data_IF_803533761389
#
_entry.id   IF_803533761389
#
_cell.length_a   1.000
_cell.length_b   1.000
_cell.length_c   1.000
_cell.angle_alpha   90.00
_cell.angle_beta   90.00
_cell.angle_gamma   90.00
#
_symmetry.space_group_name_H-M   'P 1'
#
loop_
_entity.id
_entity.type
_entity.pdbx_description
1 polymer ?
#
# COMPACT_ATOMS: atom_id res chain seq x y z
N UNK A 1 33.77 -1.67 29.54
CA UNK A 1 32.01 -1.11 29.17
C UNK A 1 32.47 -0.49 27.71
N UNK A 2 32.39 -0.74 26.57
CA UNK A 2 32.61 -0.21 25.52
C UNK A 2 31.07 0.55 24.79
N UNK A 3 30.93 1.71 25.45
CA UNK A 3 29.91 2.32 24.53
C UNK A 3 29.61 2.07 23.21
N UNK A 4 28.64 1.06 22.87
CA UNK A 4 28.22 1.27 21.24
C UNK A 4 27.54 2.39 20.82
N UNK A 5 28.59 2.84 20.48
CA UNK A 5 27.73 4.28 18.97
C UNK A 5 26.97 4.31 18.75
N UNK A 6 25.54 4.61 18.72
CA UNK A 6 24.41 4.19 18.01
C UNK A 6 24.80 4.56 16.40
N UNK A 7 24.88 3.47 15.80
CA UNK A 7 24.81 4.58 14.22
C UNK A 7 23.37 5.30 13.42
N UNK A 8 23.64 6.31 12.87
CA UNK A 8 22.34 7.07 12.31
C UNK A 8 21.21 6.17 11.96
N UNK A 9 21.38 5.17 11.16
CA UNK A 9 20.71 4.37 10.75
C UNK A 9 19.94 3.71 11.71
N UNK A 10 20.39 3.29 12.80
CA UNK A 10 19.68 2.65 14.38
C UNK A 10 18.63 3.45 14.48
N UNK A 11 19.13 4.62 14.75
CA UNK A 11 18.43 6.04 15.31
C UNK A 11 17.18 6.19 14.54
N UNK A 12 17.26 6.64 13.10
CA UNK A 12 16.53 6.28 12.09
C UNK A 12 15.54 5.83 12.49
N UNK A 13 16.10 4.19 12.49
CA UNK A 13 14.91 3.00 12.47
C UNK A 13 14.49 2.95 13.36
N UNK A 14 14.81 3.28 14.94
CA UNK A 14 13.89 3.27 15.95
C UNK A 14 12.93 4.71 15.77
N UNK A 15 13.29 5.65 15.17
CA UNK A 15 12.54 6.52 15.11
C UNK A 15 11.15 6.62 14.34
N UNK A 16 11.09 6.03 13.35
CA UNK A 16 10.24 5.58 12.21
C UNK A 16 9.17 4.35 13.04
N UNK A 17 9.96 3.43 13.75
CA UNK A 17 9.37 2.43 14.41
C UNK A 17 8.43 3.55 15.68
N UNK A 18 9.02 4.33 16.67
CA UNK A 18 8.21 4.73 17.65
C UNK A 18 7.12 5.72 16.69
N UNK A 19 7.19 5.95 15.55
CA UNK A 19 5.95 6.65 15.01
C UNK A 19 5.05 5.81 14.73
N UNK A 20 5.52 4.67 14.42
CA UNK A 20 4.28 3.78 13.92
C UNK A 20 3.89 3.19 15.34
N UNK A 21 4.00 2.88 16.01
CA UNK A 21 4.12 2.59 17.62
C UNK A 21 2.97 3.94 17.98
N UNK A 22 3.51 4.66 17.66
CA UNK A 22 2.25 6.54 18.20
C UNK A 22 1.09 6.58 17.69
N UNK A 23 0.83 6.08 16.26
CA UNK A 23 -0.08 5.76 15.39
C UNK A 23 -0.69 4.39 15.94
N UNK A 24 -0.81 4.04 16.91
CA UNK A 24 -1.19 2.11 17.03
C UNK A 24 -0.41 0.97 16.30
N UNK A 25 0.10 0.90 15.31
CA UNK A 25 0.75 0.10 14.63
C UNK A 25 1.28 -0.92 15.50
N UNK A 26 1.27 -1.79 15.55
CA UNK A 26 2.23 -3.37 15.84
C UNK A 26 2.62 -4.31 15.08
N UNK A 27 3.17 -4.93 15.31
CA UNK A 27 3.51 -6.28 14.01
C UNK A 27 4.55 -5.89 13.89
N UNK A 28 4.89 -6.63 11.86
CA UNK A 28 5.54 -6.42 11.05
C UNK A 28 6.23 -5.49 10.29
N UNK A 29 4.96 -3.80 10.35
CA UNK A 29 5.34 -2.38 9.79
C UNK A 29 6.36 -2.34 11.22
N UNK A 30 6.44 -2.40 12.34
CA UNK A 30 7.13 -1.75 13.74
C UNK A 30 8.70 -2.66 13.25
N UNK A 31 8.52 -3.88 13.38
CA UNK A 31 9.94 -4.77 12.94
C UNK A 31 10.41 -4.30 11.75
N UNK A 32 9.91 -4.21 10.62
CA UNK A 32 10.52 -3.46 9.52
C UNK A 32 11.15 -2.57 9.80
N UNK A 33 10.87 -1.64 10.52
CA UNK A 33 10.89 0.03 10.72
C UNK A 33 12.02 -0.10 11.71
N UNK A 34 12.42 -1.02 12.79
CA UNK A 34 13.69 -0.68 13.91
C UNK A 34 14.51 -2.04 12.33
N UNK A 35 14.63 -2.49 11.82
CA UNK A 35 15.72 -3.08 10.88
C UNK A 35 16.21 -2.14 9.52
N UNK A 36 15.18 -1.37 9.72
CA UNK A 36 15.54 -0.10 8.72
C UNK A 36 15.04 -0.38 7.48
N UNK A 37 14.25 -1.51 7.32
CA UNK A 37 13.50 -1.90 5.85
C UNK A 37 12.22 -1.03 5.73
N UNK A 38 11.72 -0.38 6.56
CA UNK A 38 10.84 1.03 6.31
C UNK A 38 11.78 2.14 6.81
N UNK A 39 12.07 3.46 5.98
CA UNK A 39 13.13 4.00 6.04
C UNK A 39 12.47 5.48 6.70
N UNK A 40 11.36 5.70 6.07
CA UNK A 40 10.59 6.78 6.54
C UNK A 40 8.98 6.35 6.61
N UNK A 41 8.24 6.93 7.27
CA UNK A 41 6.70 7.45 7.54
C UNK A 41 6.23 7.79 6.49
N UNK A 42 6.34 6.67 5.48
CA UNK A 42 5.34 7.31 3.98
C UNK A 42 5.11 5.93 3.41
N UNK A 43 3.55 6.22 3.07
CA UNK A 43 2.53 5.16 1.64
C UNK A 43 3.71 4.92 0.75
N UNK A 44 4.16 3.39 0.23
CA UNK A 44 3.88 3.29 -0.13
C UNK A 44 3.47 2.33 -1.63
N UNK A 45 2.04 2.84 -1.29
CA UNK A 45 1.41 2.34 -2.53
C UNK A 45 1.55 2.91 -3.77
N UNK A 46 1.41 1.93 -5.07
CA UNK A 46 2.24 3.45 -6.48
C UNK A 46 1.30 4.22 -6.57
N UNK A 47 0.06 4.47 -5.65
CA UNK A 47 -1.18 5.84 -5.67
C UNK A 47 -1.41 5.82 -4.50
N UNK A 48 -1.25 7.36 -3.93
CA UNK A 48 -2.07 7.55 -2.89
C UNK A 48 -3.46 8.48 -2.92
N UNK A 49 -3.87 8.19 -2.57
CA UNK A 49 -5.51 9.09 -2.26
C UNK A 49 -5.46 9.88 -1.16
N UNK A 50 -4.63 10.19 -0.37
CA UNK A 50 -4.78 11.04 1.05
C UNK A 50 -4.37 12.58 0.21
N UNK A 51 -5.35 13.18 0.75
CA UNK A 51 -5.34 15.20 0.39
C UNK A 51 -4.14 15.50 1.38
N UNK A 52 -4.30 14.91 2.37
CA UNK A 52 -2.65 15.51 3.34
C UNK A 52 -1.37 15.13 2.54
N UNK A 53 -0.94 13.84 1.35
CA UNK A 53 -0.40 13.77 1.18
C UNK A 53 0.33 12.44 1.69
N UNK A 54 1.68 11.43 1.39
CA UNK A 54 1.86 10.44 1.31
C UNK A 54 2.60 10.27 2.70
N UNK A 55 3.03 11.23 3.63
CA UNK A 55 3.83 11.20 4.89
C UNK A 55 2.29 11.07 6.05
N UNK A 56 1.28 11.37 5.75
CA UNK A 56 0.27 11.78 6.33
C UNK A 56 -0.09 10.81 7.18
N UNK A 57 -0.67 10.42 8.54
CA UNK A 57 -0.93 9.48 8.95
C UNK A 57 -2.21 9.76 10.34
N UNK A 58 -3.05 8.89 10.14
CA UNK A 58 -4.19 9.00 11.50
C UNK A 58 -3.99 7.99 12.09
N UNK A 59 -4.07 8.22 13.65
CA UNK A 59 -3.76 7.18 14.86
C UNK A 59 -4.68 6.66 14.63
N UNK A 60 -4.72 4.53 14.95
CA UNK A 60 -5.33 3.92 14.14
C UNK A 60 -6.19 3.86 15.42
N UNK A 61 -7.60 3.75 14.91
CA UNK A 61 -8.66 4.03 15.99
C UNK A 61 -10.01 2.97 15.66
N UNK A 62 -10.98 2.65 16.08
CA UNK A 62 -12.36 1.84 15.45
C UNK A 62 -13.34 2.77 15.61
N UNK A 63 -13.88 2.92 14.87
CA UNK A 63 -13.92 2.51 13.26
C UNK A 63 -12.14 2.55 12.96
N UNK A 64 -11.78 1.78 11.52
CA UNK A 64 -10.34 2.17 11.61
C UNK A 64 -10.15 2.69 10.38
N UNK A 65 -9.96 4.09 10.54
CA UNK A 65 -9.60 5.38 9.32
C UNK A 65 -9.32 5.33 8.57
N UNK A 66 -9.40 5.41 7.28
CA UNK A 66 -9.00 5.49 5.76
C UNK A 66 -7.50 5.49 5.56
N UNK A 67 -7.28 6.50 6.20
CA UNK A 67 -5.68 7.43 6.65
C UNK A 67 -4.52 6.59 7.69
N UNK A 68 -5.53 5.69 8.53
CA UNK A 68 -4.58 4.59 9.09
C UNK A 68 -3.30 3.95 8.25
N UNK A 69 -2.27 3.34 8.83
CA UNK A 69 -1.08 2.96 8.66
C UNK A 69 -1.75 1.22 9.08
N UNK A 70 -1.44 0.67 7.15
CA UNK A 70 -2.10 -0.55 7.31
C UNK A 70 -0.43 -1.25 6.52
N UNK A 71 -0.59 -2.46 6.45
CA UNK A 71 0.46 -3.45 5.83
C UNK A 71 -0.15 -4.36 4.70
N UNK A 72 0.52 -3.56 3.31
CA UNK A 72 -0.14 -4.01 2.21
C UNK A 72 0.50 -5.10 1.95
N UNK A 73 0.04 -6.01 1.55
CA UNK A 73 0.74 -7.52 0.60
C UNK A 73 1.71 -7.50 -0.37
N UNK A 74 3.01 -7.34 -0.83
CA UNK A 74 3.39 -6.60 -1.54
C UNK A 74 5.34 -7.47 -1.47
N UNK A 75 5.39 -8.11 -2.03
CA UNK A 75 5.03 -8.51 -4.07
C UNK A 75 4.26 -9.27 -3.91
N UNK A 76 3.56 -10.07 -3.35
CA UNK A 76 2.76 -10.97 -3.41
C UNK A 76 1.30 -10.96 -2.79
N UNK A 77 -0.03 -10.86 -3.38
CA UNK A 77 -0.96 -10.06 -2.88
C UNK A 77 -0.97 -11.64 -1.39
N UNK A 78 -2.42 -11.22 -0.90
CA UNK A 78 -3.07 -12.57 0.52
C UNK A 78 -3.73 -13.21 -0.22
N UNK A 79 -4.45 -12.72 -1.74
CA UNK A 79 -5.35 -13.56 -2.57
C UNK A 79 -4.66 -14.65 -3.57
N UNK A 80 -2.99 -14.51 -3.46
CA UNK A 80 -2.41 -15.40 -4.46
C UNK A 80 -1.94 -16.59 -3.15
N UNK A 81 -1.98 -16.34 -1.93
CA UNK A 81 -1.36 -17.07 -1.19
C UNK A 81 -0.19 -16.01 -0.27
N UNK A 82 -0.29 -14.58 -0.65
CA UNK A 82 0.48 -13.81 0.26
C UNK A 82 0.68 -13.94 1.72
N UNK A 83 1.61 -13.91 2.57
CA UNK A 83 1.10 -13.93 3.73
C UNK A 83 2.27 -12.14 4.63
N UNK A 84 1.60 -12.12 5.83
CA UNK A 84 2.82 -10.32 6.20
C UNK A 84 3.91 -10.58 6.77
N UNK A 85 4.63 -10.83 5.90
CA UNK A 85 6.10 -11.10 6.61
C UNK A 85 6.94 -10.06 6.19
N UNK A 86 8.16 -9.87 6.50
CA UNK A 86 9.14 -8.34 6.37
C UNK A 86 9.72 -8.49 4.73
N UNK A 87 9.56 -9.14 3.64
CA UNK A 87 9.76 -9.42 2.67
C UNK A 87 8.44 -9.21 2.01
N UNK A 88 7.41 -9.68 2.42
CA UNK A 88 5.91 -9.70 1.18
C UNK A 88 5.20 -8.19 2.12
N UNK A 89 5.88 -7.26 2.83
CA UNK A 89 4.84 -5.91 3.32
C UNK A 89 5.52 -4.52 2.61
N UNK A 90 4.32 -3.51 2.46
CA UNK A 90 4.98 -2.70 2.56
C UNK A 90 4.09 -1.55 3.07
N UNK A 91 3.97 -0.13 3.76
CA UNK A 91 3.41 0.70 4.50
C UNK A 91 2.32 1.07 3.62
N UNK A 92 1.34 0.99 4.11
CA UNK A 92 0.30 2.34 3.00
C UNK A 92 -0.63 2.24 3.75
N UNK A 93 -1.93 3.41 3.45
CA UNK A 93 -2.89 4.14 4.18
C UNK A 93 -3.62 2.75 3.98
N UNK A 94 -4.82 2.82 4.64
CA UNK A 94 -5.98 1.80 4.49
C UNK A 94 -6.94 2.01 3.56
N UNK A 95 -6.95 3.19 3.50
CA UNK A 95 -7.88 2.75 1.87
C UNK A 95 -7.19 2.92 0.48
N UNK A 96 -6.02 3.43 0.43
CA UNK A 96 -4.92 3.01 -0.89
C UNK A 96 -4.73 1.32 -1.19
N UNK A 97 -4.25 0.65 0.15
CA UNK A 97 -4.43 -0.72 0.04
C UNK A 97 -5.77 -1.15 -0.30
N UNK A 98 -6.73 -0.86 -0.12
CA UNK A 98 -8.25 -1.42 -0.34
C UNK A 98 -8.70 -1.14 -1.38
N UNK A 99 -8.31 0.38 -2.25
CA UNK A 99 -8.83 0.77 -3.56
C UNK A 99 -7.83 -0.76 -4.73
N UNK A 100 -6.56 -0.30 -4.23
CA UNK A 100 -5.86 -1.17 -4.95
C UNK A 100 -6.08 -2.71 -5.19
N UNK A 101 -6.17 -3.14 -4.18
CA UNK A 101 -6.88 -4.30 -3.88
C UNK A 101 -7.87 -4.46 -5.18
N UNK A 102 -8.90 -3.65 -4.83
CA UNK A 102 -10.49 -3.97 -5.35
C UNK A 102 -10.03 -3.45 -6.82
N UNK A 103 -9.34 -3.14 -7.32
CA UNK A 103 -8.91 -2.68 -8.87
C UNK A 103 -8.34 -4.35 -8.98
N UNK A 104 -7.56 -4.59 -8.92
CA UNK A 104 -6.51 -5.54 -9.07
C UNK A 104 -7.75 -7.13 -9.15
N UNK A 105 -8.73 -7.30 -8.08
CA UNK A 105 -8.88 -8.38 -7.89
C UNK A 105 -10.22 -8.20 -9.27
N UNK A 106 -10.92 -7.30 -9.50
CA UNK A 106 -12.20 -6.38 -10.50
C UNK A 106 -11.12 -7.12 -11.82
N UNK A 107 -9.85 -6.51 -12.04
CA UNK A 107 -9.15 -6.72 -13.40
C UNK A 107 -9.43 -8.03 -13.86
N UNK A 108 -8.59 -8.59 -12.29
CA UNK A 108 -8.36 -9.98 -12.64
C UNK A 108 -9.28 -10.84 -12.95
N UNK A 109 -10.41 -10.89 -12.83
CA UNK A 109 -12.05 -11.92 -13.01
C UNK A 109 -12.38 -11.34 -14.33
N UNK A 110 -12.03 -9.96 -15.25
CA UNK A 110 -12.22 -9.67 -16.26
C UNK A 110 -11.22 -10.85 -17.14
N UNK A 111 -9.97 -10.56 -16.76
CA UNK A 111 -8.97 -11.58 -17.70
C UNK A 111 -9.26 -12.63 -17.56
N UNK A 112 -9.85 -13.28 -16.21
CA UNK A 112 -10.29 -15.03 -16.54
C UNK A 112 -11.47 -15.41 -16.91
N UNK A 113 -12.44 -13.89 -17.91
CA UNK A 113 -12.99 -14.89 -18.92
C UNK A 113 -12.93 -14.21 -20.53
N UNK A 114 -11.46 -14.14 -20.38
CA UNK A 114 -10.83 -14.11 -22.03
C UNK A 114 -10.81 -12.69 -22.20
N UNK A 115 -11.30 -11.26 -21.59
CA UNK A 115 -11.36 -9.87 -22.04
C UNK A 115 -10.18 -9.33 -22.53
N UNK A 116 -9.75 -8.74 -23.24
CA UNK A 116 -8.73 -7.94 -23.86
C UNK A 116 -8.63 -6.27 -22.50
N UNK A 117 -7.75 -6.51 -22.69
CA UNK A 117 -7.46 -4.91 -21.80
C UNK A 117 -8.29 -3.42 -22.35
N UNK A 118 -8.16 -3.95 -23.26
CA UNK A 118 -9.29 -2.64 -23.96
C UNK A 118 -10.48 -2.96 -23.92
N UNK A 119 -11.45 -4.28 -23.72
CA UNK A 119 -12.55 -4.24 -23.40
C UNK A 119 -12.99 -4.00 -21.68
N UNK A 120 -11.54 -4.58 -21.27
CA UNK A 120 -11.75 -4.29 -19.70
C UNK A 120 -12.13 -2.49 -19.28
N UNK A 121 -11.00 -1.55 -20.37
CA UNK A 121 -10.73 -0.31 -19.97
C UNK A 121 -12.54 0.28 -20.34
N UNK A 122 -13.27 -0.34 -21.48
CA UNK A 122 -14.41 -0.06 -21.52
C UNK A 122 -15.42 -0.58 -20.51
N UNK A 123 -15.15 -1.05 -19.94
CA UNK A 123 -15.99 -1.86 -19.54
C UNK A 123 -15.81 -1.05 -17.86
N UNK A 124 -14.49 -0.87 -17.39
CA UNK A 124 -14.56 0.18 -16.43
C UNK A 124 -15.14 1.17 -16.10
N UNK A 125 -14.82 1.69 -17.67
CA UNK A 125 -15.28 3.66 -17.74
C UNK A 125 -17.31 3.54 -17.96
N UNK A 126 -17.69 2.29 -18.33
CA UNK A 126 -19.03 2.39 -18.54
C UNK A 126 -19.76 2.03 -16.88
N UNK A 127 -19.35 1.17 -15.88
CA UNK A 127 -19.22 1.36 -15.01
C UNK A 127 -18.94 2.72 -13.92
N UNK A 128 -18.88 3.26 -14.37
CA UNK A 128 -17.97 4.54 -13.84
C UNK A 128 -16.94 4.02 -12.38
N UNK A 129 -15.89 2.95 -12.76
CA UNK A 129 -15.58 2.76 -11.57
C UNK A 129 -14.16 3.65 -11.63
N UNK A 130 -13.87 4.22 -9.88
CA UNK A 130 -12.84 5.29 -9.93
C UNK A 130 -11.49 4.88 -10.41
N UNK A 131 -10.81 5.93 -10.95
CA UNK A 131 -9.76 5.69 -12.00
C UNK A 131 -8.57 6.21 -11.21
N UNK A 132 -7.46 5.47 -11.88
CA UNK A 132 -5.94 5.42 -11.41
C UNK A 132 -5.58 7.48 -11.77
N UNK A 133 -5.13 7.89 -10.99
CA UNK A 133 -4.94 9.50 -10.76
C UNK A 133 -4.31 9.97 -11.69
N UNK A 134 -4.34 11.42 -12.73
CA UNK A 134 -3.78 11.38 -13.54
C UNK A 134 -3.88 11.16 -14.83
N UNK A 135 -5.22 10.06 -14.91
CA UNK A 135 -5.78 9.57 -16.11
C UNK A 135 -7.30 9.67 -16.30
N UNK A 136 -7.53 10.84 -17.38
CA UNK A 136 -9.21 11.23 -17.71
C UNK A 136 -9.91 9.60 -18.20
N UNK A 137 -9.81 8.53 -19.01
CA UNK A 137 -10.64 7.42 -18.32
C UNK A 137 -9.86 6.15 -18.72
N UNK A 138 -10.34 4.88 -18.20
CA UNK A 138 -9.62 4.00 -18.04
C UNK A 138 -9.12 3.71 -19.45
N UNK A 139 -7.97 3.28 -20.14
CA UNK A 139 -7.25 2.72 -20.90
C UNK A 139 -6.68 0.90 -20.41
N UNK A 140 -5.98 0.60 -22.05
CA UNK A 140 -5.59 -0.76 -21.71
C UNK A 140 -4.39 -0.50 -21.01
N UNK A 141 -3.77 0.60 -21.46
CA UNK A 141 -2.44 1.02 -20.77
C UNK A 141 -2.40 1.05 -19.22
N UNK A 142 -3.83 2.26 -18.92
CA UNK A 142 -3.96 1.91 -17.50
C UNK A 142 -4.39 1.31 -16.21
N UNK A 143 -5.43 0.18 -17.20
CA UNK A 143 -5.63 -1.26 -16.92
C UNK A 143 -4.63 -2.36 -16.36
N UNK A 144 -3.52 -2.01 -17.33
CA UNK A 144 -1.97 -2.83 -17.46
C UNK A 144 -1.33 -2.61 -15.86
N UNK A 145 -1.03 -1.19 -16.22
CA UNK A 145 -0.95 -0.95 -14.89
C UNK A 145 -1.26 -1.06 -14.01
N UNK A 146 -2.48 -0.87 -13.83
CA UNK A 146 -2.93 -1.23 -12.23
C UNK A 146 -3.20 -2.64 -11.79
N UNK A 147 -2.83 -3.12 -12.54
CA UNK A 147 -3.16 -4.70 -12.58
C UNK A 147 -1.57 -5.45 -12.27
N UNK A 148 -0.53 -4.89 -12.49
CA UNK A 148 0.72 -5.26 -11.86
C UNK A 148 1.71 -4.44 -11.26
N UNK A 149 1.28 -3.12 -10.44
CA UNK A 149 1.85 -2.15 -9.91
C UNK A 149 1.82 -3.26 -8.35
#
# INVERSE_FOLDING_TARGET
MTAKTASPEATMGDTVADQLRAHGTRGVLVQMARRGQIIQLRCEMPKCYCHKGRGYFEPRSNPLPDWAPSPDHYPRLKADGGHLVPWNVRLSHVLCNREDYGWRMRIRRMLEKGMSLEEIAENLNHKRIRRPHGSAKWSAMTVRKAFVS
#
